data_IF_143631021589
#
_entry.id   IF_143631021589
#
_cell.length_a   1.000
_cell.length_b   1.000
_cell.length_c   1.000
_cell.angle_alpha   90.00
_cell.angle_beta   90.00
_cell.angle_gamma   90.00
#
_symmetry.space_group_name_H-M   'P 1'
#
loop_
_entity.id
_entity.type
_entity.pdbx_description
1 polymer ?
#
# COMPACT_ATOMS: atom_id res chain seq x y z
N UNK A 1 -6.53 -67.85 36.80
CA UNK A 1 -6.70 -66.19 36.62
C UNK A 1 -5.64 -65.17 36.32
N UNK A 2 -5.11 -65.23 35.23
CA UNK A 2 -4.74 -64.49 33.98
C UNK A 2 -5.14 -64.61 32.99
N UNK A 3 -4.91 -63.53 32.07
CA UNK A 3 -4.10 -62.59 31.94
C UNK A 3 -4.90 -61.84 30.82
N UNK A 4 -4.57 -60.30 30.49
CA UNK A 4 -4.57 -59.59 30.12
C UNK A 4 -5.24 -59.12 28.88
N UNK A 5 -5.11 -57.58 28.74
CA UNK A 5 -5.97 -56.80 27.25
C UNK A 5 -4.55 -57.34 26.34
N UNK A 6 -5.61 -56.80 24.73
CA UNK A 6 -4.72 -56.92 23.70
C UNK A 6 -5.45 -55.69 23.42
N UNK A 7 -5.17 -54.38 23.18
CA UNK A 7 -3.92 -53.86 22.35
C UNK A 7 -4.81 -53.14 21.38
N UNK A 8 -5.12 -51.84 21.37
CA UNK A 8 -5.95 -51.08 20.37
C UNK A 8 -4.63 -51.15 19.32
N UNK A 9 -5.20 -51.32 17.81
CA UNK A 9 -4.23 -51.92 16.87
C UNK A 9 -4.31 -50.63 15.99
N UNK A 10 -3.82 -49.34 16.08
CA UNK A 10 -3.62 -48.17 15.71
C UNK A 10 -2.50 -48.57 14.50
N UNK A 11 -3.09 -48.46 13.26
CA UNK A 11 -2.79 -48.90 12.03
C UNK A 11 -1.59 -47.77 11.79
N UNK A 12 -0.20 -47.75 11.86
CA UNK A 12 0.72 -47.01 11.92
C UNK A 12 0.73 -46.67 10.16
N UNK A 13 0.53 -45.57 9.49
CA UNK A 13 0.73 -44.96 8.77
C UNK A 13 2.16 -44.66 8.58
N UNK A 14 2.87 -45.71 7.69
CA UNK A 14 4.73 -45.90 7.46
C UNK A 14 4.70 -44.59 6.15
N UNK A 15 4.56 -43.24 6.84
CA UNK A 15 4.90 -42.11 5.85
C UNK A 15 6.37 -42.54 5.23
N UNK A 16 6.94 -43.10 3.64
CA UNK A 16 8.27 -43.17 3.48
C UNK A 16 8.99 -42.00 3.17
N UNK A 17 10.04 -42.26 3.73
CA UNK A 17 10.79 -40.57 3.46
C UNK A 17 11.04 -40.03 2.42
N UNK A 18 10.66 -38.44 2.66
CA UNK A 18 10.03 -37.89 1.14
C UNK A 18 11.16 -38.34 -0.15
N UNK A 19 10.72 -38.59 -1.01
CA UNK A 19 11.03 -38.93 -2.46
C UNK A 19 12.47 -37.61 -2.98
N UNK A 20 13.67 -37.89 -3.36
CA UNK A 20 14.65 -37.00 -4.08
C UNK A 20 13.87 -35.67 -5.28
N UNK A 21 12.79 -36.25 -5.21
CA UNK A 21 11.49 -35.74 -6.22
C UNK A 21 11.00 -34.37 -4.90
N UNK A 22 10.47 -35.15 -4.01
CA UNK A 22 9.77 -33.81 -2.82
C UNK A 22 10.93 -33.22 -2.24
N UNK A 23 12.12 -33.29 -2.12
CA UNK A 23 12.92 -32.33 -1.21
C UNK A 23 13.21 -31.28 -2.22
N UNK A 24 13.31 -31.87 -3.75
CA UNK A 24 13.65 -30.69 -5.13
C UNK A 24 12.08 -29.56 -4.85
N UNK A 25 10.81 -30.20 -4.95
CA UNK A 25 9.77 -29.18 -4.67
C UNK A 25 9.53 -28.78 -3.92
N UNK A 26 10.17 -29.06 -2.75
CA UNK A 26 10.11 -28.56 -0.86
C UNK A 26 11.55 -27.53 -1.42
N UNK A 27 12.52 -27.80 -1.96
CA UNK A 27 13.39 -26.71 -1.72
C UNK A 27 13.27 -25.27 -3.07
N UNK A 28 12.42 -25.97 -4.14
CA UNK A 28 11.71 -25.03 -5.29
C UNK A 28 10.94 -24.20 -4.37
N UNK A 29 9.75 -24.41 -4.00
CA UNK A 29 9.21 -23.58 -2.67
C UNK A 29 9.25 -22.52 -2.07
N UNK A 30 10.44 -22.94 -1.45
CA UNK A 30 11.43 -22.28 -0.43
C UNK A 30 12.02 -21.34 -1.10
N UNK A 31 12.52 -21.32 -2.30
CA UNK A 31 13.33 -20.18 -2.83
C UNK A 31 12.38 -19.43 -3.44
N UNK A 32 11.30 -19.89 -3.92
CA UNK A 32 10.39 -19.03 -4.46
C UNK A 32 9.78 -17.56 -3.55
N UNK A 33 9.60 -18.63 -2.29
CA UNK A 33 9.01 -17.91 -1.59
C UNK A 33 9.71 -16.76 -0.67
N UNK A 34 10.94 -17.12 -0.63
CA UNK A 34 12.09 -16.26 -0.45
C UNK A 34 12.14 -15.23 -1.52
N UNK A 35 12.52 -15.60 -3.17
CA UNK A 35 12.45 -14.88 -3.85
C UNK A 35 10.80 -13.61 -3.52
N UNK A 36 9.81 -14.07 -3.35
CA UNK A 36 8.89 -12.76 -3.60
C UNK A 36 8.92 -12.25 -2.25
N UNK A 37 9.83 -12.82 -1.34
CA UNK A 37 10.31 -11.97 0.24
C UNK A 37 10.96 -10.99 -0.16
N UNK A 38 11.53 -11.50 -0.85
CA UNK A 38 13.29 -9.97 -1.13
C UNK A 38 12.49 -8.71 -2.53
N UNK A 39 11.71 -9.90 -3.50
CA UNK A 39 10.59 -8.37 -4.30
C UNK A 39 10.00 -7.44 -3.66
N UNK A 40 9.17 -8.47 -2.43
CA UNK A 40 8.58 -6.89 -1.75
C UNK A 40 9.05 -6.36 -1.13
N UNK A 41 10.47 -6.68 -0.13
CA UNK A 41 11.02 -5.65 0.39
C UNK A 41 11.35 -4.99 -0.21
N UNK A 42 12.28 -5.18 -1.47
CA UNK A 42 12.73 -4.01 -2.79
C UNK A 42 11.62 -3.39 -3.00
N UNK A 43 10.25 -3.35 -3.31
CA UNK A 43 9.35 -2.73 -4.07
C UNK A 43 9.13 -1.74 -2.51
N UNK A 44 8.95 -1.83 -1.37
CA UNK A 44 8.51 -1.06 0.03
C UNK A 44 9.56 -0.48 0.22
N UNK A 45 11.11 -0.45 -0.42
CA UNK A 45 11.92 0.45 -0.10
C UNK A 45 12.20 1.11 -1.14
N UNK A 46 11.77 0.52 -1.89
CA UNK A 46 12.19 1.63 -3.42
C UNK A 46 10.79 2.92 -3.51
N UNK A 47 9.76 2.70 -2.76
CA UNK A 47 8.38 3.75 -2.98
C UNK A 47 8.79 4.42 -1.78
N UNK A 48 8.92 3.68 -0.48
CA UNK A 48 9.51 4.77 0.09
C UNK A 48 10.72 5.63 -0.08
N UNK A 49 11.42 5.43 -0.66
CA UNK A 49 13.14 6.19 -1.05
C UNK A 49 12.60 6.89 -2.06
N UNK A 50 11.62 6.62 -3.13
CA UNK A 50 10.88 7.94 -4.13
C UNK A 50 10.08 9.05 -3.24
N UNK A 51 8.84 8.15 -2.21
CA UNK A 51 8.07 9.84 -1.31
C UNK A 51 9.32 10.09 -0.51
N UNK A 52 10.04 9.59 -0.06
CA UNK A 52 11.26 10.92 0.97
C UNK A 52 12.09 11.22 -0.23
N UNK A 53 12.26 11.41 -1.61
CA UNK A 53 12.31 12.48 -2.35
C UNK A 53 12.01 13.49 -2.99
N UNK A 54 11.08 12.47 -3.08
CA UNK A 54 9.74 14.15 -3.48
C UNK A 54 9.41 15.32 -2.06
N UNK A 55 9.56 14.34 -1.19
CA UNK A 55 9.18 15.51 0.36
C UNK A 55 9.91 16.21 0.32
N UNK A 56 11.66 15.66 0.32
CA UNK A 56 13.15 16.84 0.21
C UNK A 56 13.48 17.63 -0.78
N UNK A 57 12.96 17.53 -1.78
CA UNK A 57 12.90 17.90 -2.73
C UNK A 57 12.06 19.30 -2.81
N UNK A 58 11.53 19.39 -1.57
CA UNK A 58 10.22 20.45 -1.71
C UNK A 58 10.31 21.32 -0.26
N UNK A 59 11.06 20.45 0.80
CA UNK A 59 11.27 21.21 1.85
C UNK A 59 12.98 21.70 1.80
N UNK A 60 13.01 23.13 2.02
CA UNK A 60 14.39 23.25 2.59
C UNK A 60 16.14 22.01 3.13
N UNK A 61 14.53 21.54 3.62
CA UNK A 61 15.27 20.04 4.61
C UNK A 61 15.60 18.88 3.99
N UNK A 62 16.94 18.29 3.40
CA UNK A 62 17.04 16.97 2.77
C UNK A 62 16.39 16.30 3.33
N UNK A 63 16.95 14.91 2.27
CA UNK A 63 15.99 13.72 2.82
C UNK A 63 16.09 12.69 4.25
N UNK A 64 16.65 13.50 4.91
CA UNK A 64 16.76 13.04 6.13
C UNK A 64 15.55 13.28 6.85
N UNK A 65 14.87 14.68 6.78
CA UNK A 65 13.72 15.35 7.40
C UNK A 65 12.77 14.73 5.90
N UNK A 66 12.75 14.66 5.05
CA UNK A 66 11.42 14.17 4.35
C UNK A 66 11.44 12.86 4.92
N UNK A 67 11.85 11.64 5.19
CA UNK A 67 11.75 10.74 5.62
C UNK A 67 11.27 10.74 7.08
N UNK A 68 11.72 11.19 7.90
CA UNK A 68 11.17 11.38 9.05
C UNK A 68 9.53 11.89 9.22
N UNK A 69 9.52 12.87 8.35
CA UNK A 69 8.38 13.46 8.07
C UNK A 69 6.90 12.08 7.74
N UNK A 70 7.36 11.70 6.89
CA UNK A 70 6.56 10.29 6.74
C UNK A 70 6.51 9.33 7.77
N UNK A 71 7.56 9.15 8.66
CA UNK A 71 7.84 8.09 9.42
C UNK A 71 6.53 9.55 11.29
N UNK A 72 6.44 10.42 10.96
CA UNK A 72 5.73 11.18 12.12
C UNK A 72 4.00 10.57 11.27
N UNK A 73 4.42 11.04 10.39
CA UNK A 73 2.53 11.13 9.56
C UNK A 73 2.23 9.51 9.95
N UNK A 74 3.01 8.38 9.67
CA UNK A 74 2.53 7.01 9.20
C UNK A 74 2.27 6.85 10.74
N UNK A 75 3.04 7.07 11.97
CA UNK A 75 2.64 7.12 13.55
C UNK A 75 1.34 7.56 13.91
N UNK A 76 1.19 9.10 13.28
CA UNK A 76 0.09 9.78 13.51
C UNK A 76 -1.66 9.12 13.35
N UNK A 77 -1.26 9.05 12.17
CA UNK A 77 -2.30 8.14 11.24
C UNK A 77 -2.88 6.69 11.69
N UNK A 78 -1.82 6.18 12.45
CA UNK A 78 -1.71 4.39 12.49
C UNK A 78 -1.93 3.71 10.81
N UNK A 79 -0.87 4.40 10.17
CA UNK A 79 -0.74 3.79 8.83
C UNK A 79 0.31 3.16 8.41
N UNK A 80 0.50 1.98 8.03
CA UNK A 80 1.93 1.34 7.34
C UNK A 80 2.51 2.16 6.58
N UNK A 81 4.10 2.92 7.19
CA UNK A 81 5.04 3.59 6.12
C UNK A 81 4.66 3.26 4.82
N UNK A 82 5.03 2.40 4.26
CA UNK A 82 5.34 1.99 2.57
C UNK A 82 3.50 2.07 2.02
N UNK A 83 2.74 2.06 2.56
CA UNK A 83 1.39 2.75 2.11
C UNK A 83 1.59 4.37 2.00
N UNK A 84 1.12 5.32 3.22
CA UNK A 84 1.64 6.06 3.36
C UNK A 84 2.81 7.05 2.27
N UNK A 85 4.02 6.50 1.96
CA UNK A 85 4.52 6.85 0.91
C UNK A 85 3.99 6.11 -0.65
N UNK A 86 3.18 5.52 -0.93
CA UNK A 86 2.88 5.37 -1.65
C UNK A 86 1.62 6.15 -2.40
N UNK A 87 1.30 6.23 -1.04
CA UNK A 87 -0.33 7.89 -1.60
C UNK A 87 0.29 8.81 -2.14
N UNK A 88 1.95 9.55 -1.44
CA UNK A 88 2.54 10.47 -1.62
C UNK A 88 3.05 10.08 -3.32
N UNK A 89 3.59 9.44 -3.80
CA UNK A 89 3.69 9.06 -4.99
C UNK A 89 3.00 9.46 -5.78
N UNK A 90 1.39 8.82 -5.33
CA UNK A 90 0.56 8.75 -6.51
C UNK A 90 -0.42 9.99 -6.41
N UNK A 91 -0.22 10.79 -4.72
CA UNK A 91 -0.43 12.07 -5.35
C UNK A 91 0.52 12.72 -5.84
N UNK A 92 1.49 12.79 -6.03
CA UNK A 92 2.76 13.43 -7.02
C UNK A 92 2.28 13.56 -8.49
N UNK A 93 2.04 11.96 -8.88
CA UNK A 93 1.51 12.37 -10.11
C UNK A 93 0.04 12.83 -10.45
N UNK A 94 -0.74 13.08 -9.61
CA UNK A 94 -1.75 13.45 -9.96
C UNK A 94 -1.67 15.19 -9.90
N UNK A 95 -1.18 15.50 -8.43
CA UNK A 95 -1.14 16.98 -8.53
C UNK A 95 0.68 17.72 -9.60
N UNK A 96 1.32 16.69 -9.84
CA UNK A 96 2.56 17.60 -9.51
C UNK A 96 3.05 17.36 -8.13
N UNK A 97 4.79 17.32 -8.44
CA UNK A 97 5.52 16.67 -7.36
C UNK A 97 5.56 17.72 -5.88
N UNK A 98 5.63 19.08 -6.50
CA UNK A 98 5.33 20.57 -5.44
C UNK A 98 4.35 20.34 -5.17
N UNK A 99 2.95 19.83 -5.43
CA UNK A 99 1.61 20.46 -4.48
C UNK A 99 1.78 19.11 -3.85
N UNK A 100 2.01 17.96 -4.53
CA UNK A 100 1.97 16.47 -3.32
C UNK A 100 2.63 17.02 -1.82
N UNK A 101 3.79 17.59 -2.32
CA UNK A 101 4.99 17.55 -1.03
C UNK A 101 4.20 19.08 0.18
N UNK A 102 3.84 19.79 -0.94
CA UNK A 102 3.11 20.80 -0.07
C UNK A 102 2.01 20.23 1.06
N UNK A 103 1.17 19.82 0.40
CA UNK A 103 0.14 18.96 0.97
C UNK A 103 0.64 18.26 2.45
N UNK A 104 1.24 17.49 1.97
CA UNK A 104 2.39 16.06 2.70
C UNK A 104 2.83 17.18 4.10
N UNK A 105 3.49 18.31 3.58
CA UNK A 105 4.06 19.06 4.87
C UNK A 105 3.46 19.87 5.68
N UNK A 106 2.18 20.11 5.18
CA UNK A 106 1.14 20.80 5.88
C UNK A 106 0.10 19.81 6.70
N UNK A 107 0.78 18.61 6.80
CA UNK A 107 0.90 17.52 8.33
C UNK A 107 -0.72 17.00 7.96
N UNK A 108 -1.15 16.98 6.62
CA UNK A 108 -2.55 16.00 6.09
C UNK A 108 -2.52 14.76 6.11
N UNK A 109 -3.83 14.63 6.62
CA UNK A 109 -3.74 13.21 6.79
C UNK A 109 -4.02 12.06 5.30
N UNK A 110 -3.49 10.92 5.69
CA UNK A 110 -3.70 9.75 4.18
C UNK A 110 -4.97 9.23 3.59
N UNK A 111 -5.81 9.52 4.01
CA UNK A 111 -7.34 9.89 4.12
C UNK A 111 -7.99 11.00 2.80
N UNK A 112 -7.18 11.81 3.68
CA UNK A 112 -7.38 13.47 2.83
C UNK A 112 -6.41 13.58 1.56
N UNK A 113 -5.32 12.79 2.01
CA UNK A 113 -4.17 12.61 0.05
C UNK A 113 -5.22 11.98 -0.59
N UNK A 114 -5.49 10.91 -0.40
CA UNK A 114 -6.39 9.44 -1.36
C UNK A 114 -7.49 10.86 -1.69
N UNK A 115 -8.47 11.21 -1.03
CA UNK A 115 -9.64 11.87 -1.23
C UNK A 115 -9.28 13.16 -2.50
N UNK A 116 -8.02 13.59 -2.24
CA UNK A 116 -7.82 15.07 -2.86
C UNK A 116 -7.45 14.21 -4.07
N UNK A 117 -5.85 13.05 -4.12
CA UNK A 117 -5.76 12.46 -5.68
C UNK A 117 -6.92 11.97 -6.49
N UNK A 118 -7.58 11.35 -5.80
CA UNK A 118 -9.21 10.58 -6.23
C UNK A 118 -10.17 12.21 -7.38
N UNK A 119 -10.21 13.12 -6.44
CA UNK A 119 -10.79 14.14 -6.98
C UNK A 119 -10.19 14.59 -8.13
N UNK A 120 -8.64 14.82 -8.21
CA UNK A 120 -8.24 15.56 -9.51
C UNK A 120 -8.31 14.42 -10.31
N UNK A 121 -7.77 12.92 -10.00
CA UNK A 121 -7.76 11.87 -11.27
C UNK A 121 -9.35 11.91 -11.84
N UNK A 122 -10.23 11.89 -11.01
CA UNK A 122 -11.88 12.34 -11.30
C UNK A 122 -11.60 13.24 -12.48
N UNK A 123 -11.58 14.39 -12.03
CA UNK A 123 -11.53 15.63 -12.72
C UNK A 123 -11.05 15.70 -14.32
N UNK A 124 -9.58 14.73 -13.99
CA UNK A 124 -8.55 14.92 -15.20
C UNK A 124 -9.23 13.77 -16.19
N UNK A 125 -10.07 12.69 -15.54
CA UNK A 125 -10.57 11.82 -16.87
C UNK A 125 -11.72 12.64 -17.27
N UNK A 126 -12.61 13.29 -15.90
CA UNK A 126 -14.18 14.05 -17.10
C UNK A 126 -13.18 15.08 -18.43
N UNK A 127 -12.53 15.78 -18.03
CA UNK A 127 -11.97 16.81 -19.29
C UNK A 127 -11.54 15.81 -20.50
N UNK A 128 -10.93 14.59 -20.18
CA UNK A 128 -10.43 13.44 -21.02
C UNK A 128 -11.70 13.53 -21.67
N UNK A 129 -13.29 13.30 -21.32
CA UNK A 129 -14.15 12.69 -21.91
C UNK A 129 -15.13 13.39 -22.08
N UNK A 130 -14.93 14.90 -22.13
CA UNK A 130 -15.45 16.22 -22.95
C UNK A 130 -16.01 15.22 -24.68
N UNK A 131 -17.12 15.73 -24.98
CA UNK A 131 -17.79 15.17 -26.10
C UNK A 131 -18.09 13.76 -26.33
N UNK A 132 -17.42 12.80 -25.15
CA UNK A 132 -17.43 11.31 -25.39
C UNK A 132 -18.85 10.80 -24.32
N UNK A 133 -19.54 9.73 -24.76
CA UNK A 133 -20.70 9.05 -24.55
C UNK A 133 -20.40 8.96 -22.82
N UNK A 134 -18.97 8.54 -22.48
CA UNK A 134 -18.73 8.38 -21.25
C UNK A 134 -18.57 9.83 -20.26
N UNK A 135 -19.39 11.17 -20.77
CA UNK A 135 -18.63 11.97 -19.65
C UNK A 135 -19.32 12.16 -18.81
N UNK A 136 -21.11 11.33 -19.23
CA UNK A 136 -21.80 11.83 -18.11
C UNK A 136 -21.66 10.66 -16.54
N UNK A 137 -20.91 9.81 -17.07
CA UNK A 137 -20.41 8.63 -15.75
C UNK A 137 -19.36 9.76 -15.29
N UNK A 138 -18.44 9.76 -16.19
CA UNK A 138 -17.27 10.58 -15.68
C UNK A 138 -17.44 12.39 -14.47
N UNK A 139 -18.91 12.92 -14.98
CA UNK A 139 -19.28 14.09 -14.13
C UNK A 139 -19.56 13.69 -12.33
N UNK A 140 -20.26 12.28 -12.77
CA UNK A 140 -21.08 11.67 -11.42
C UNK A 140 -19.61 10.80 -10.43
N UNK A 141 -18.36 10.60 -11.00
CA UNK A 141 -17.33 10.39 -10.69
C UNK A 141 -16.63 11.13 -9.71
N UNK A 142 -16.78 12.47 -10.73
CA UNK A 142 -16.27 13.71 -9.52
C UNK A 142 -17.19 14.38 -8.91
N UNK A 143 -18.25 13.79 -9.11
CA UNK A 143 -19.26 14.42 -7.96
C UNK A 143 -19.14 13.49 -6.36
N UNK A 144 -19.11 12.33 -6.94
CA UNK A 144 -18.89 11.55 -6.28
C UNK A 144 -17.09 11.57 -5.17
N UNK A 145 -16.50 11.93 -6.16
CA UNK A 145 -14.82 12.26 -5.13
C UNK A 145 -15.10 13.57 -4.01
N UNK A 146 -15.73 14.49 -4.80
CA UNK A 146 -15.89 16.12 -4.14
C UNK A 146 -16.53 15.70 -3.28
N UNK A 147 -17.79 14.91 -2.72
CA UNK A 147 -18.25 14.52 -1.61
C UNK A 147 -17.44 13.79 -0.79
N UNK A 148 -16.37 13.01 -1.41
CA UNK A 148 -15.19 12.19 -0.32
C UNK A 148 -14.71 12.90 0.13
N UNK A 149 -14.26 14.24 -0.28
CA UNK A 149 -12.89 15.38 -0.25
C UNK A 149 -14.34 15.82 1.17
N UNK A 150 -15.02 16.44 0.69
CA UNK A 150 -15.60 16.94 2.19
C UNK A 150 -15.98 16.72 3.28
N UNK A 151 -16.37 14.91 2.90
CA UNK A 151 -16.50 14.31 4.77
C UNK A 151 -15.00 14.03 5.08
N UNK A 152 -14.13 14.45 4.25
CA UNK A 152 -12.53 14.37 5.21
C UNK A 152 -12.20 15.73 6.09
N UNK A 153 -12.47 16.65 5.29
CA UNK A 153 -12.34 17.74 6.00
C UNK A 153 -13.07 17.93 6.38
N UNK A 154 -14.37 18.40 6.63
CA UNK A 154 -15.11 18.07 8.22
C UNK A 154 -14.76 17.17 9.59
N UNK A 155 -14.73 15.98 8.52
CA UNK A 155 -13.68 14.96 10.02
C UNK A 155 -12.43 15.56 10.63
N UNK A 156 -11.61 16.15 9.85
CA UNK A 156 -10.29 16.76 10.42
C UNK A 156 -10.45 17.72 11.10
N UNK A 157 -11.65 18.32 11.57
CA UNK A 157 -12.24 19.62 11.87
C UNK A 157 -12.24 19.30 13.85
N UNK A 158 -12.62 18.38 13.80
CA UNK A 158 -13.22 17.67 15.12
C UNK A 158 -12.44 16.71 16.16
#
# INVERSE_FOLDING_TARGET
>A
MRTSGEIDSGAGVTVAPPSGEDRLRARIAELESEIDGLRRALRTRTVIAQATGLLAAVGEQGPQQGFQLLVELSQQYNVKLHTLAQQVVDLSTELGPRRAATLVGAGQGPELLDATGLLVRAHQQLVKAEGTPDWDRRRDDVVAASRQLCERLLAAES
#
